data_IF_633384455017
#
_entry.id   IF_633384455017
#
_cell.length_a   1.000
_cell.length_b   1.000
_cell.length_c   1.000
_cell.angle_alpha   90.00
_cell.angle_beta   90.00
_cell.angle_gamma   90.00
#
_symmetry.space_group_name_H-M   'P 1'
#
loop_
_entity.id
_entity.type
_entity.pdbx_description
1 polymer ?
#
# COMPACT_ATOMS: atom_id res chain seq x y z
N UNK A 1 -52.13 -0.26 -47.21
CA UNK A 1 -51.61 -0.21 -45.75
C UNK A 1 -50.66 0.13 -45.65
N UNK A 2 -49.40 0.40 -44.96
CA UNK A 2 -47.75 0.31 -44.77
C UNK A 2 -47.68 0.43 -43.36
N UNK A 3 -47.58 -0.84 -42.61
CA UNK A 3 -47.12 -1.20 -41.43
C UNK A 3 -45.95 -0.44 -40.65
N UNK A 4 -45.52 0.60 -40.44
CA UNK A 4 -44.09 1.06 -39.84
C UNK A 4 -43.55 0.18 -38.36
N UNK A 5 -42.94 -0.58 -38.17
CA UNK A 5 -42.47 -1.15 -37.36
C UNK A 5 -41.32 -0.22 -36.96
N UNK A 6 -41.87 0.72 -35.70
CA UNK A 6 -40.41 1.15 -35.24
C UNK A 6 -40.06 0.38 -34.04
N UNK A 7 -38.74 0.26 -34.83
CA UNK A 7 -37.40 -0.79 -33.91
C UNK A 7 -36.80 0.92 -32.88
N UNK A 8 -37.65 0.76 -31.18
CA UNK A 8 -36.87 1.25 -30.45
C UNK A 8 -35.63 0.59 -29.35
N UNK A 9 -34.75 1.42 -30.33
CA UNK A 9 -33.25 1.51 -29.54
C UNK A 9 -32.93 1.74 -27.93
N UNK A 10 -33.01 0.56 -27.08
CA UNK A 10 -32.94 0.42 -25.72
C UNK A 10 -31.11 0.77 -25.77
N UNK A 11 -31.09 2.02 -25.16
CA UNK A 11 -29.43 2.56 -24.79
C UNK A 11 -29.59 1.91 -23.49
N UNK A 12 -28.89 0.91 -23.26
CA UNK A 12 -28.38 0.42 -22.01
C UNK A 12 -27.25 1.31 -21.09
N UNK A 13 -27.63 1.88 -20.06
CA UNK A 13 -26.87 2.80 -19.43
C UNK A 13 -26.02 2.06 -18.50
N UNK A 14 -24.44 2.26 -18.98
CA UNK A 14 -23.59 1.10 -18.56
C UNK A 14 -23.11 1.83 -16.79
N UNK A 15 -23.85 1.66 -16.24
CA UNK A 15 -23.31 2.03 -14.23
C UNK A 15 -21.89 1.71 -13.82
N UNK A 16 -21.33 2.67 -14.02
CA UNK A 16 -19.73 2.68 -13.66
C UNK A 16 -19.77 1.21 -12.15
N UNK A 17 -18.67 0.41 -12.70
CA UNK A 17 -18.97 -0.60 -11.47
C UNK A 17 -17.36 0.22 -10.33
N UNK A 18 -18.23 0.67 -9.50
CA UNK A 18 -17.51 1.25 -8.50
C UNK A 18 -16.34 0.05 -8.10
N UNK A 19 -15.24 0.60 -8.23
CA UNK A 19 -14.34 -0.54 -7.57
C UNK A 19 -14.20 -0.55 -6.43
N UNK A 20 -14.11 -1.80 -5.61
CA UNK A 20 -14.53 -2.18 -4.53
C UNK A 20 -13.13 -1.73 -3.47
N UNK A 21 -12.88 -0.91 -2.69
CA UNK A 21 -12.65 -0.10 -1.89
C UNK A 21 -12.19 -1.19 -0.94
N UNK A 22 -10.34 -1.58 -1.07
CA UNK A 22 -9.79 -2.64 0.05
C UNK A 22 -9.40 -1.53 1.42
N UNK A 23 -9.68 -3.00 2.73
CA UNK A 23 -9.67 -2.32 3.89
C UNK A 23 -8.56 -3.31 4.62
N UNK A 24 -7.50 -2.90 4.96
CA UNK A 24 -6.78 -4.01 5.62
C UNK A 24 -6.97 -4.23 6.90
N UNK A 25 -7.00 -5.51 7.27
CA UNK A 25 -7.33 -5.95 8.70
C UNK A 25 -6.04 -6.89 9.24
N UNK A 26 -6.28 -6.88 10.64
CA UNK A 26 -5.24 -7.29 10.99
C UNK A 26 -4.45 -8.84 10.45
N UNK A 27 -5.35 -9.82 9.95
CA UNK A 27 -4.64 -10.91 9.51
C UNK A 27 -3.68 -10.59 7.94
N UNK A 28 -3.86 -9.01 7.79
CA UNK A 28 -2.77 -8.72 6.06
C UNK A 28 -1.61 -8.70 6.16
N UNK A 29 -1.27 -8.32 7.58
CA UNK A 29 -0.20 -7.85 8.37
C UNK A 29 0.29 -8.92 8.85
N UNK A 30 0.92 -9.51 7.93
CA UNK A 30 2.39 -10.84 8.56
C UNK A 30 3.40 -10.63 8.86
N UNK A 31 4.63 -11.65 9.29
CA UNK A 31 5.48 -11.54 9.49
C UNK A 31 6.26 -11.07 8.28
N UNK A 32 7.07 -10.31 8.30
CA UNK A 32 7.75 -9.22 7.20
C UNK A 32 8.12 -10.43 5.94
N UNK A 33 8.87 -11.41 6.54
CA UNK A 33 9.80 -12.28 5.64
C UNK A 33 8.48 -13.21 4.67
N UNK A 34 7.60 -12.72 5.23
CA UNK A 34 6.20 -13.98 4.17
C UNK A 34 6.08 -12.96 2.84
N UNK A 35 6.31 -11.95 3.08
CA UNK A 35 5.91 -10.52 2.19
C UNK A 35 7.16 -10.59 0.83
N UNK A 36 6.59 -10.40 -0.22
CA UNK A 36 7.53 -10.48 -1.49
C UNK A 36 8.53 -9.31 -1.36
N UNK A 37 9.65 -9.24 -1.57
CA UNK A 37 11.04 -8.18 -1.61
C UNK A 37 10.88 -7.84 -2.82
N UNK A 38 11.04 -6.34 -3.35
CA UNK A 38 11.08 -5.95 -4.82
C UNK A 38 13.29 -6.48 -4.73
N UNK A 39 13.81 -5.92 -6.06
CA UNK A 39 14.77 -6.12 -6.31
C UNK A 39 15.48 -4.50 -5.38
N UNK A 40 16.51 -4.80 -4.79
CA UNK A 40 17.16 -3.81 -4.43
C UNK A 40 16.35 -2.55 -3.55
N UNK A 41 14.88 -3.07 -2.69
CA UNK A 41 14.40 -2.47 -2.15
C UNK A 41 14.31 -3.39 -0.88
N UNK A 42 13.86 -2.47 0.35
CA UNK A 42 14.16 -2.75 1.34
C UNK A 42 12.71 -3.12 2.20
N UNK A 43 11.75 -2.72 1.65
CA UNK A 43 10.28 -2.94 1.84
C UNK A 43 9.71 -4.23 1.43
N UNK A 44 8.91 -4.65 1.72
CA UNK A 44 8.11 -6.19 1.56
C UNK A 44 6.80 -6.09 0.95
N UNK A 45 6.31 -5.99 0.44
CA UNK A 45 4.95 -6.25 -0.48
C UNK A 45 4.04 -7.47 -0.05
N UNK A 46 2.40 -7.18 0.32
CA UNK A 46 1.83 -7.82 1.07
C UNK A 46 0.33 -8.13 0.11
N UNK A 47 -0.25 -8.70 0.15
CA UNK A 47 -1.85 -8.48 -0.87
C UNK A 47 -2.20 -10.45 -1.16
N UNK A 48 -3.24 -10.24 -2.11
CA UNK A 48 -3.62 -11.50 -2.83
C UNK A 48 -2.15 -11.42 -3.90
N UNK A 49 -2.15 -12.96 -4.40
CA UNK A 49 -1.30 -13.28 -5.18
C UNK A 49 -1.28 -12.61 -6.56
N UNK A 50 -2.28 -12.63 -7.25
CA UNK A 50 -2.23 -11.16 -8.38
C UNK A 50 -1.98 -9.88 -7.66
N UNK A 51 -1.91 -9.33 -7.04
CA UNK A 51 -1.68 -7.54 -6.84
C UNK A 51 -0.03 -7.78 -6.16
N UNK A 52 0.79 -8.83 -5.64
CA UNK A 52 1.85 -9.12 -5.04
C UNK A 52 2.48 -9.27 -6.62
N UNK A 53 2.13 -9.94 -7.19
CA UNK A 53 3.03 -10.18 -8.93
C UNK A 53 3.03 -8.72 -10.01
N UNK A 54 1.80 -7.80 -9.44
CA UNK A 54 2.01 -6.71 -10.45
C UNK A 54 2.31 -5.53 -9.56
N UNK A 55 2.38 -5.88 -8.43
CA UNK A 55 2.94 -4.59 -7.77
C UNK A 55 4.73 -4.80 -7.90
N UNK A 56 5.13 -5.84 -7.49
CA UNK A 56 6.37 -6.32 -7.60
C UNK A 56 7.32 -5.50 -8.84
N UNK A 57 6.20 -6.39 -10.03
CA UNK A 57 6.96 -6.18 -11.60
C UNK A 57 6.83 -4.37 -12.01
N UNK A 58 5.72 -3.24 -11.25
CA UNK A 58 6.25 -2.01 -11.38
C UNK A 58 6.81 -1.49 -10.62
N UNK A 59 6.92 -2.21 -9.16
CA UNK A 59 8.70 -2.00 -8.32
C UNK A 59 9.92 -2.00 -8.91
N UNK A 60 10.00 -3.52 -9.66
CA UNK A 60 10.90 -3.71 -10.19
C UNK A 60 11.49 -2.93 -11.64
N UNK A 61 11.01 -2.55 -12.79
CA UNK A 61 10.95 -1.18 -13.55
C UNK A 61 10.59 0.12 -13.18
N UNK A 62 10.44 0.27 -12.31
CA UNK A 62 10.04 1.96 -11.85
C UNK A 62 9.27 2.25 -12.49
N UNK A 63 8.24 1.51 -13.39
CA UNK A 63 7.04 2.00 -13.97
C UNK A 63 5.81 2.09 -13.07
N UNK A 64 5.78 2.98 -12.16
CA UNK A 64 4.41 2.59 -11.09
C UNK A 64 3.56 3.42 -12.00
N UNK A 65 3.21 4.13 -12.95
CA UNK A 65 2.48 4.81 -13.59
C UNK A 65 1.00 5.18 -13.22
N UNK A 66 -0.03 4.32 -13.37
CA UNK A 66 -1.22 5.12 -12.15
C UNK A 66 -1.29 4.32 -10.90
N UNK A 67 0.30 4.26 -10.24
CA UNK A 67 0.33 3.92 -8.91
C UNK A 67 0.43 2.29 -8.68
N UNK A 68 0.76 1.74 -7.27
CA UNK A 68 0.11 0.84 -6.73
C UNK A 68 -0.99 -0.02 -7.40
N UNK A 69 -1.75 -1.25 -7.52
CA UNK A 69 -2.43 -1.72 -7.67
C UNK A 69 -3.87 -1.41 -5.97
N UNK A 70 -4.94 -1.55 -5.92
CA UNK A 70 -5.45 -1.65 -4.79
C UNK A 70 -5.64 -2.87 -4.00
N UNK A 71 -5.05 -2.81 -2.73
CA UNK A 71 -5.27 -4.08 -1.96
C UNK A 71 -3.49 -4.30 -1.70
N UNK A 72 -2.35 -3.04 -2.26
CA UNK A 72 -1.34 -3.68 -2.10
C UNK A 72 -1.11 -3.22 -0.93
N UNK A 73 -0.32 -3.60 0.02
CA UNK A 73 0.24 -3.89 1.56
C UNK A 73 1.40 -2.94 1.17
N UNK A 74 2.65 -2.35 1.75
CA UNK A 74 3.99 -2.29 1.52
C UNK A 74 4.37 -1.62 3.13
N UNK A 75 5.33 -2.52 4.03
CA UNK A 75 5.80 -2.79 5.23
C UNK A 75 7.37 -2.78 4.91
N UNK A 76 8.33 -1.93 5.56
CA UNK A 76 9.46 -1.44 5.70
C UNK A 76 9.77 -1.90 7.15
N UNK A 77 8.91 -1.68 8.19
CA UNK A 77 8.91 -2.10 9.77
C UNK A 77 7.73 -2.63 10.13
N UNK A 78 8.37 -4.12 10.91
CA UNK A 78 6.98 -4.98 11.70
C UNK A 78 5.94 -3.97 12.02
N UNK A 79 5.91 -2.84 12.82
CA UNK A 79 5.34 -1.65 13.14
C UNK A 79 4.54 -0.70 12.56
N UNK A 80 5.10 -0.60 11.27
CA UNK A 80 4.25 0.54 10.52
C UNK A 80 4.13 -0.08 9.06
N UNK A 81 2.97 -0.08 8.70
CA UNK A 81 2.44 -0.20 7.17
C UNK A 81 1.81 0.76 6.45
N UNK A 82 1.49 0.88 5.02
CA UNK A 82 0.79 1.66 4.05
C UNK A 82 -0.34 0.29 3.01
N UNK A 83 -1.59 0.94 3.28
CA UNK A 83 -2.15 -0.12 2.32
C UNK A 83 -3.24 0.89 1.09
N UNK A 84 -2.63 0.21 -0.20
CA UNK A 84 -3.52 0.73 -1.35
C UNK A 84 -5.01 0.47 -0.89
N UNK A 85 -5.49 1.34 -0.68
CA UNK A 85 -7.33 1.31 -0.44
C UNK A 85 -8.22 1.97 -1.77
N UNK A 86 -7.99 2.51 -3.05
CA UNK A 86 -8.38 3.05 -3.86
C UNK A 86 -8.49 4.50 -3.88
N UNK A 87 -9.38 4.41 -4.99
CA UNK A 87 -9.93 6.07 -5.47
C UNK A 87 -10.31 7.30 -4.72
N UNK A 88 -11.47 6.82 -4.27
CA UNK A 88 -11.84 7.54 -2.98
C UNK A 88 -11.54 8.17 -1.65
N UNK A 89 -10.68 7.02 -1.19
CA UNK A 89 -10.31 7.50 0.02
C UNK A 89 -8.78 7.83 0.06
N UNK A 90 -8.59 8.95 0.69
CA UNK A 90 -7.66 9.71 0.28
C UNK A 90 -6.94 10.52 -0.51
N UNK A 91 -7.52 10.92 -1.75
CA UNK A 91 -7.00 11.09 -3.12
C UNK A 91 -6.43 12.14 -3.04
N UNK A 92 -6.14 13.14 -2.22
CA UNK A 92 -4.46 13.84 -2.25
C UNK A 92 -3.42 13.06 -1.88
N UNK A 93 -3.71 12.00 -1.00
CA UNK A 93 -2.79 10.81 -0.50
C UNK A 93 -2.87 9.85 -1.52
N UNK A 94 -2.85 9.82 -2.75
CA UNK A 94 -2.47 8.97 -3.48
C UNK A 94 -3.84 7.50 -3.54
N UNK A 95 -4.38 7.45 -2.21
CA UNK A 95 -5.42 6.76 -2.19
C UNK A 95 -4.64 5.80 -0.94
N UNK A 96 -3.94 5.60 -0.42
CA UNK A 96 -2.99 5.18 0.49
C UNK A 96 -3.97 5.50 1.90
N UNK A 97 -3.65 4.59 2.87
CA UNK A 97 -4.00 4.26 4.03
C UNK A 97 -2.78 3.84 4.99
N UNK A 98 -2.25 4.27 6.46
CA UNK A 98 -0.98 4.64 6.78
C UNK A 98 -1.60 3.66 8.21
N UNK A 99 -0.81 2.77 9.05
CA UNK A 99 -1.21 2.04 9.95
C UNK A 99 0.13 2.18 11.60
N UNK A 100 -0.16 2.15 12.25
CA UNK A 100 0.57 1.86 13.26
C UNK A 100 0.25 0.59 14.03
N UNK A 101 1.51 -0.58 13.89
CA UNK A 101 1.22 -1.51 14.26
C UNK A 101 1.88 -2.55 15.75
N UNK A 102 1.14 -3.42 15.90
CA UNK A 102 1.92 -3.73 17.62
C UNK A 102 1.77 -5.19 16.76
N UNK A 103 3.32 -6.10 16.48
CA UNK A 103 3.47 -7.36 16.38
C UNK A 103 3.84 -8.52 17.29
N UNK A 104 2.85 -9.20 17.58
CA UNK A 104 2.78 -9.96 18.50
C UNK A 104 3.50 -11.36 18.51
N UNK A 105 4.30 -11.86 19.60
CA UNK A 105 5.28 -13.27 19.24
C UNK A 105 4.31 -14.79 19.07
N UNK A 106 2.79 -14.43 19.03
CA UNK A 106 1.87 -15.65 18.75
C UNK A 106 1.63 -15.41 16.97
N UNK A 107 2.89 -14.44 16.47
CA UNK A 107 2.06 -14.65 15.06
C UNK A 107 1.14 -13.50 14.58
N UNK A 108 0.45 -13.24 15.43
CA UNK A 108 -1.04 -11.69 15.69
C UNK A 108 -0.24 -10.33 15.50
N UNK A 109 -0.60 -9.28 14.38
CA UNK A 109 -0.98 -8.34 14.68
C UNK A 109 -2.07 -7.25 15.28
N UNK A 110 -2.34 -6.44 16.29
CA UNK A 110 -2.40 -5.41 16.48
C UNK A 110 -3.06 -4.37 15.77
N UNK A 111 -3.45 -3.69 15.25
CA UNK A 111 -3.75 -2.41 14.18
C UNK A 111 -3.65 -1.05 15.75
N UNK A 112 -2.82 -0.69 16.35
CA UNK A 112 -2.58 0.54 17.12
C UNK A 112 -3.70 1.73 16.92
N UNK A 113 -3.41 2.35 15.42
CA UNK A 113 -3.75 3.27 14.73
C UNK A 113 -3.63 3.16 13.26
N UNK A 114 -4.78 3.65 12.45
CA UNK A 114 -5.02 3.60 11.08
C UNK A 114 -5.46 4.89 10.50
N UNK A 115 -5.48 5.39 9.60
CA UNK A 115 -5.64 6.35 8.99
C UNK A 115 -5.27 7.39 8.10
N UNK A 116 -4.86 8.42 8.21
CA UNK A 116 -4.05 9.09 7.30
C UNK A 116 -2.74 9.96 7.81
N UNK A 117 -3.72 11.47 7.85
CA UNK A 117 -2.23 12.20 8.17
C UNK A 117 -2.10 12.04 9.68
N UNK A 118 -3.49 11.43 10.72
CA UNK A 118 -3.02 11.73 11.86
C UNK A 118 -2.25 10.39 12.42
N UNK A 119 -1.43 9.94 11.35
CA UNK A 119 -0.97 8.19 11.57
C UNK A 119 0.60 8.69 12.13
N UNK A 120 0.95 8.90 12.80
CA UNK A 120 2.94 9.34 13.00
C UNK A 120 3.52 7.78 12.84
N UNK A 121 4.84 8.08 11.84
CA UNK A 121 6.02 6.97 12.57
C UNK A 121 6.25 6.87 13.90
N UNK A 122 7.54 6.14 14.05
CA UNK A 122 8.45 5.98 15.09
C UNK A 122 9.29 7.19 15.39
N UNK A 123 8.89 8.32 14.99
CA UNK A 123 10.08 9.58 15.03
C UNK A 123 8.79 10.79 15.47
N UNK A 124 7.44 10.03 15.54
CA UNK A 124 5.98 11.25 15.62
C UNK A 124 5.84 12.20 14.62
N UNK A 125 6.65 11.77 13.62
CA UNK A 125 6.06 12.52 12.31
C UNK A 125 4.96 12.01 11.34
N UNK A 126 4.10 13.17 10.52
CA UNK A 126 3.15 12.21 10.04
C UNK A 126 3.78 11.33 9.14
N UNK A 127 2.51 9.96 8.82
CA UNK A 127 2.95 8.94 8.01
C UNK A 127 2.96 10.08 6.65
N UNK A 128 1.83 10.57 6.66
CA UNK A 128 1.27 10.87 5.07
C UNK A 128 1.94 12.14 4.81
N UNK A 129 2.17 13.34 5.36
CA UNK A 129 2.83 14.67 5.00
C UNK A 129 4.28 14.56 4.49
N UNK A 130 5.14 13.05 5.41
CA UNK A 130 6.40 12.49 4.97
C UNK A 130 6.47 12.14 4.04
N UNK A 131 5.59 11.06 3.59
CA UNK A 131 5.57 10.32 2.37
C UNK A 131 5.11 11.37 0.81
N UNK A 132 4.48 12.22 1.14
CA UNK A 132 3.89 12.98 0.10
C UNK A 132 5.00 13.98 -0.15
N UNK A 133 5.55 14.84 0.64
CA UNK A 133 6.51 15.66 0.96
C UNK A 133 7.76 14.84 -0.28
N UNK A 134 8.26 13.91 0.48
CA UNK A 134 9.48 13.26 -0.30
C UNK A 134 9.59 12.78 -1.78
N UNK A 135 7.67 12.07 -2.12
CA UNK A 135 7.59 10.94 -2.72
C UNK A 135 6.21 10.70 -3.76
N UNK A 136 5.82 12.01 -3.39
CA UNK A 136 4.09 12.05 -4.42
C UNK A 136 4.08 11.68 -5.65
N UNK A 137 5.56 11.84 -6.63
CA UNK A 137 5.19 11.25 -7.84
C UNK A 137 5.97 9.90 -8.35
N UNK A 138 5.80 9.35 -7.22
CA UNK A 138 6.00 8.18 -7.16
C UNK A 138 5.30 6.94 -6.03
N UNK A 139 4.16 7.71 -6.23
CA UNK A 139 2.84 7.00 -5.58
C UNK A 139 3.36 7.00 -4.13
N UNK A 140 3.76 8.20 -3.28
CA UNK A 140 4.00 8.11 -1.38
C UNK A 140 5.07 6.81 -1.17
N UNK A 141 6.04 6.60 -2.50
CA UNK A 141 6.85 5.34 -2.12
C UNK A 141 8.46 5.92 -1.81
N UNK A 142 9.15 6.14 -0.96
CA UNK A 142 9.93 6.57 -0.59
C UNK A 142 10.89 6.03 -0.72
N UNK A 143 11.32 5.51 -1.03
CA UNK A 143 12.20 4.54 -1.45
C UNK A 143 12.65 4.31 -3.28
N UNK A 144 11.96 5.13 -3.60
CA UNK A 144 12.52 5.32 -5.08
C UNK A 144 12.99 6.35 -5.16
N UNK A 145 13.22 7.12 -4.20
CA UNK A 145 12.90 8.97 -4.03
C UNK A 145 14.66 8.87 -2.53
N UNK A 146 14.59 8.51 -2.22
CA UNK A 146 15.00 8.38 -0.86
C UNK A 146 15.99 7.51 -0.94
N UNK A 147 17.71 7.74 -0.69
CA UNK A 147 18.76 6.68 -0.62
C UNK A 147 18.73 6.26 0.98
N UNK A 148 19.05 5.51 1.35
CA UNK A 148 19.76 5.25 2.71
C UNK A 148 20.25 6.73 3.90
N UNK A 149 20.87 7.19 3.06
CA UNK A 149 21.36 8.15 4.13
C UNK A 149 20.14 9.61 4.11
N UNK A 150 19.36 9.18 3.29
CA UNK A 150 18.63 10.91 2.65
C UNK A 150 17.34 10.97 3.80
N UNK A 151 17.10 9.93 5.13
CA UNK A 151 16.51 10.45 6.01
C UNK A 151 16.65 9.90 7.19
N UNK A 152 17.91 9.30 7.39
CA UNK A 152 19.06 8.73 8.03
C UNK A 152 18.42 7.12 8.65
N UNK A 153 17.87 6.82 7.63
CA UNK A 153 17.96 5.25 7.45
C UNK A 153 18.44 4.13 6.83
N UNK A 154 19.39 4.34 7.58
CA UNK A 154 20.75 3.34 6.72
C UNK A 154 20.55 2.04 6.80
N UNK A 155 20.96 0.91 6.35
CA UNK A 155 20.49 -0.25 5.41
C UNK A 155 21.05 -1.48 7.02
N UNK A 156 21.84 -0.64 8.00
CA UNK A 156 22.15 -1.21 9.49
C UNK A 156 20.92 -0.83 10.14
N UNK A 157 20.49 0.34 10.17
CA UNK A 157 19.28 0.58 11.03
C UNK A 157 18.00 -0.06 10.67
N UNK A 158 17.51 0.14 9.35
CA UNK A 158 16.96 -0.73 9.06
C UNK A 158 16.65 -2.02 9.44
N UNK A 159 17.66 -2.86 8.93
CA UNK A 159 17.93 -4.36 9.27
C UNK A 159 17.95 -4.61 11.10
N UNK A 160 18.27 -3.61 11.82
CA UNK A 160 17.37 -3.43 13.10
C UNK A 160 16.58 -3.68 13.57
N UNK A 161 15.86 -2.65 12.88
CA UNK A 161 14.10 -1.97 13.01
C UNK A 161 12.93 -3.11 12.39
N UNK A 162 14.09 -4.47 11.68
CA UNK A 162 13.56 -5.64 10.72
C UNK A 162 12.88 -6.63 11.22
N UNK A 163 13.39 -6.89 12.80
CA UNK A 163 13.19 -7.98 13.71
C UNK A 163 11.88 -8.03 13.66
N UNK A 164 11.37 -8.97 13.79
CA UNK A 164 9.87 -9.15 13.91
C UNK A 164 9.53 -10.03 14.32
N UNK A 165 8.24 -9.75 15.55
CA UNK A 165 8.33 -10.73 16.78
C UNK A 165 7.14 -11.99 15.98
N UNK A 166 6.41 -11.74 15.08
CA UNK A 166 5.88 -12.69 14.17
C UNK A 166 6.00 -13.52 13.45
N UNK A 167 7.67 -13.30 13.35
CA UNK A 167 8.08 -14.51 12.58
C UNK A 167 8.55 -15.88 13.77
N UNK A 168 8.41 -17.02 12.74
CA UNK A 168 9.37 -18.01 13.32
C UNK A 168 10.31 -18.30 14.16
N UNK A 169 10.92 -18.28 14.98
CA UNK A 169 12.35 -18.39 15.57
C UNK A 169 13.08 -19.52 15.21
#
# INVERSE_FOLDING_TARGET
MRLIVGLGLIAALAVPAIAKEFVAQPKDFRCLTDGAQPEGKRFHIFGKKRIVKKALRKTNTGRLGKGYPVGTILQLFPFEAMAKRGGKFNKEGGGWEYFKLKPNADGTTEILKRGTADVTNFRDDSCQECHQRQAKDHDSVCEFVIGPEGIGLTDDLVRALQTDARCPQ
#
